data_IF_757154042553
#
_entry.id   IF_757154042553
#
_cell.length_a   1.000
_cell.length_b   1.000
_cell.length_c   1.000
_cell.angle_alpha   90.00
_cell.angle_beta   90.00
_cell.angle_gamma   90.00
#
_symmetry.space_group_name_H-M   'P 1'
#
loop_
_entity.id
_entity.type
_entity.pdbx_description
1 polymer ?
#
# COMPACT_ATOMS: atom_id res chain seq x y z
N UNK A 1 -11.32 6.26 -14.08
CA UNK A 1 -10.77 4.94 -12.51
C UNK A 1 -11.17 5.98 -11.08
N UNK A 2 -12.53 5.78 -10.56
CA UNK A 2 -12.92 5.58 -9.24
C UNK A 2 -12.46 4.56 -8.61
N UNK A 3 -12.82 3.55 -9.29
CA UNK A 3 -13.13 2.36 -7.87
C UNK A 3 -12.10 1.87 -7.03
N UNK A 4 -10.40 2.05 -8.04
CA UNK A 4 -9.25 0.98 -7.77
C UNK A 4 -9.11 2.10 -6.50
N UNK A 5 -9.12 3.11 -6.35
CA UNK A 5 -8.30 4.06 -4.69
C UNK A 5 -9.07 3.52 -3.13
N UNK A 6 -10.57 3.27 -3.95
CA UNK A 6 -11.23 2.42 -2.58
C UNK A 6 -10.73 1.30 -2.01
N UNK A 7 -10.54 0.79 -3.65
CA UNK A 7 -10.09 -0.91 -3.28
C UNK A 7 -8.33 -1.08 -2.41
N UNK A 8 -7.81 -0.24 -2.92
CA UNK A 8 -6.62 -0.37 -2.26
C UNK A 8 -6.40 0.43 -1.11
N UNK A 9 -6.86 1.38 -0.78
CA UNK A 9 -7.20 1.81 0.96
C UNK A 9 -7.91 0.74 1.68
N UNK A 10 -9.05 -0.22 1.33
CA UNK A 10 -9.31 -1.45 2.10
C UNK A 10 -8.49 -2.00 2.09
N UNK A 11 -7.59 -2.82 1.63
CA UNK A 11 -6.85 -3.80 1.39
C UNK A 11 -5.77 -3.18 2.55
N UNK A 12 -5.70 -1.71 2.58
CA UNK A 12 -4.19 -1.46 3.34
C UNK A 12 -4.81 -1.21 4.85
N UNK A 13 -6.27 -0.86 4.94
CA UNK A 13 -7.16 -0.82 6.11
C UNK A 13 -6.89 -1.81 6.82
N UNK A 14 -7.45 -3.31 6.11
CA UNK A 14 -7.17 -4.15 6.46
C UNK A 14 -5.65 -5.09 7.06
N UNK A 15 -5.20 -4.28 6.52
CA UNK A 15 -3.24 -4.56 7.06
C UNK A 15 -3.52 -3.44 8.37
N UNK A 16 -3.96 -2.57 8.36
CA UNK A 16 -3.63 -2.15 9.34
C UNK A 16 -4.69 -2.65 10.39
N UNK A 17 -5.59 -2.89 10.51
CA UNK A 17 -6.35 -4.02 11.42
C UNK A 17 -5.64 -4.86 11.73
N UNK A 18 -4.78 -5.85 11.01
CA UNK A 18 -4.44 -6.90 11.41
C UNK A 18 -3.24 -6.71 12.45
N UNK A 19 -2.42 -5.65 12.46
CA UNK A 19 -1.43 -5.01 13.06
C UNK A 19 -2.21 -3.85 14.21
N UNK A 20 -3.37 -4.12 14.76
CA UNK A 20 -4.24 -3.67 15.34
C UNK A 20 -4.37 -2.31 15.53
N UNK A 21 -4.21 -1.58 14.71
CA UNK A 21 -4.81 -0.13 14.34
C UNK A 21 -6.33 -0.01 14.33
N UNK A 22 -7.01 0.73 14.90
CA UNK A 22 -8.64 1.08 14.64
C UNK A 22 -9.36 2.40 13.90
N UNK A 23 -8.21 3.31 13.90
CA UNK A 23 -8.76 4.26 13.15
C UNK A 23 -9.56 3.96 11.57
N UNK A 24 -10.75 4.92 11.64
CA UNK A 24 -11.30 4.83 10.28
C UNK A 24 -10.93 5.03 9.12
N UNK A 25 -11.57 4.45 8.23
CA UNK A 25 -11.33 3.86 6.83
C UNK A 25 -10.93 5.25 6.28
N UNK A 26 -11.65 6.29 5.85
CA UNK A 26 -11.30 7.25 5.57
C UNK A 26 -9.90 7.91 5.83
N UNK A 27 -9.22 8.15 7.09
CA UNK A 27 -8.35 8.46 7.53
C UNK A 27 -7.46 7.85 6.50
N UNK A 28 -7.06 5.87 6.45
CA UNK A 28 -6.50 5.86 4.80
C UNK A 28 -6.75 5.88 3.66
N UNK A 29 -7.81 6.13 3.68
CA UNK A 29 -8.34 6.54 2.20
C UNK A 29 -7.60 8.16 1.94
N UNK A 30 -7.88 9.12 2.96
CA UNK A 30 -7.28 10.36 2.52
C UNK A 30 -5.60 10.69 2.41
N UNK A 31 -5.20 9.59 3.06
CA UNK A 31 -3.69 9.33 2.91
C UNK A 31 -3.13 8.85 2.05
N UNK A 32 -3.40 7.95 1.34
CA UNK A 32 -2.91 6.91 -0.08
C UNK A 32 -3.41 8.40 -1.20
N UNK A 33 -4.64 8.47 -0.76
CA UNK A 33 -5.29 9.64 -2.31
C UNK A 33 -4.32 10.80 -1.98
N UNK A 34 -3.82 11.17 -1.47
CA UNK A 34 -2.85 12.46 -1.26
C UNK A 34 -1.40 11.99 -1.56
N UNK A 35 -0.91 10.58 -1.12
CA UNK A 35 0.46 9.80 -1.32
C UNK A 35 0.47 9.60 -3.02
N UNK A 36 -0.54 9.32 -4.01
CA UNK A 36 -0.42 9.23 -5.36
C UNK A 36 -0.04 10.23 -6.19
N UNK A 37 -0.57 11.71 -5.44
CA UNK A 37 -0.26 12.82 -6.56
C UNK A 37 0.72 12.89 -6.82
N UNK A 38 2.08 13.01 -6.80
CA UNK A 38 3.42 12.73 -7.18
C UNK A 38 3.25 12.16 -8.82
N UNK A 39 2.91 11.00 -8.34
CA UNK A 39 3.25 9.74 -9.49
C UNK A 39 2.39 10.09 -10.41
N UNK A 40 1.03 10.52 -10.28
CA UNK A 40 0.41 10.94 -11.07
C UNK A 40 0.43 11.56 -11.83
N UNK A 41 0.88 13.36 -11.52
CA UNK A 41 1.12 14.54 -12.13
C UNK A 41 2.60 14.07 -12.73
N UNK A 42 3.58 13.47 -12.37
CA UNK A 42 5.08 13.46 -13.02
C UNK A 42 5.21 12.22 -13.45
N UNK A 43 4.71 11.16 -13.30
CA UNK A 43 4.61 9.70 -13.41
C UNK A 43 4.37 9.66 -15.28
N UNK A 44 3.88 10.14 -15.72
CA UNK A 44 3.90 10.21 -17.20
C UNK A 44 5.71 10.44 -18.08
N UNK A 45 6.24 11.11 -17.30
CA UNK A 45 7.95 11.70 -17.81
C UNK A 45 8.57 10.18 -18.01
N UNK A 46 9.01 10.02 -18.98
CA UNK A 46 9.70 8.56 -19.02
C UNK A 46 11.22 8.48 -18.18
N UNK A 47 11.29 7.62 -17.81
CA UNK A 47 12.38 7.35 -16.82
C UNK A 47 12.11 8.15 -15.09
N UNK A 48 11.92 9.21 -15.28
CA UNK A 48 11.83 10.11 -14.29
C UNK A 48 10.70 8.93 -13.49
N UNK A 49 9.60 9.05 -13.91
CA UNK A 49 8.33 8.38 -13.50
C UNK A 49 8.73 7.55 -12.41
N UNK A 50 9.14 6.78 -12.52
CA UNK A 50 9.70 5.53 -11.73
C UNK A 50 9.94 6.16 -10.43
N UNK A 51 10.87 7.07 -10.12
CA UNK A 51 11.15 7.49 -9.17
C UNK A 51 10.20 8.26 -8.16
N UNK A 52 9.02 8.81 -8.82
CA UNK A 52 8.07 9.08 -8.31
C UNK A 52 6.90 8.47 -7.82
N UNK A 53 7.18 7.16 -8.30
CA UNK A 53 6.44 5.96 -7.54
C UNK A 53 6.93 5.81 -5.78
N UNK A 54 8.44 5.71 -6.05
CA UNK A 54 9.35 5.46 -4.67
C UNK A 54 8.72 6.50 -3.90
N UNK A 55 8.89 7.78 -4.14
CA UNK A 55 8.69 8.87 -3.49
C UNK A 55 7.17 8.14 -3.21
N UNK A 56 6.23 8.45 -3.91
CA UNK A 56 4.51 8.28 -3.13
C UNK A 56 4.66 7.24 -2.50
N UNK A 57 4.98 6.12 -2.56
CA UNK A 57 5.21 5.23 -1.66
C UNK A 57 5.77 4.95 -0.53
N UNK A 58 6.71 6.03 -0.04
CA UNK A 58 7.64 6.72 0.92
C UNK A 58 6.20 7.97 1.83
N UNK A 59 5.72 8.40 0.78
CA UNK A 59 4.54 9.25 1.21
C UNK A 59 3.82 8.90 2.04
N UNK A 60 3.30 7.65 1.20
CA UNK A 60 2.03 6.74 2.03
C UNK A 60 2.86 6.33 3.40
N UNK A 61 3.76 5.46 3.20
CA UNK A 61 4.11 5.36 5.21
C UNK A 61 4.37 6.68 6.12
N UNK A 62 4.76 7.77 5.56
CA UNK A 62 5.29 8.97 6.24
C UNK A 62 3.57 8.96 6.77
N UNK A 63 2.67 9.34 5.61
CA UNK A 63 1.14 9.72 6.14
C UNK A 63 0.36 8.85 7.48
N UNK A 64 0.68 7.60 6.91
CA UNK A 64 0.19 6.49 7.51
C UNK A 64 0.74 6.65 9.14
N UNK A 65 1.86 6.53 9.32
CA UNK A 65 2.68 6.62 10.37
C UNK A 65 2.21 7.60 11.11
N UNK A 66 2.19 9.13 10.59
CA UNK A 66 1.02 10.25 11.33
C UNK A 66 -0.25 10.28 11.87
N UNK A 67 -0.73 9.77 10.61
CA UNK A 67 -2.16 9.38 10.88
C UNK A 67 -2.73 8.90 11.39
N UNK A 68 -1.99 7.36 11.60
CA UNK A 68 -2.24 6.32 12.38
C UNK A 68 -1.66 6.21 13.87
N UNK A 69 -0.63 7.50 14.09
CA UNK A 69 0.41 7.34 15.22
C UNK A 69 0.73 6.02 15.37
N UNK A 70 1.10 5.78 14.37
CA UNK A 70 2.42 4.53 14.38
C UNK A 70 3.38 4.51 14.07
N UNK A 71 4.61 3.45 14.54
CA UNK A 71 5.74 3.41 14.09
C UNK A 71 5.85 3.70 12.33
N UNK A 72 6.93 4.17 11.91
CA UNK A 72 7.14 4.20 10.54
C UNK A 72 7.52 2.49 10.06
N UNK A 73 7.72 1.87 10.74
CA UNK A 73 8.18 0.15 10.70
C UNK A 73 6.80 -0.38 10.38
N UNK A 74 5.84 -0.14 11.66
CA UNK A 74 4.41 -0.76 11.33
C UNK A 74 4.12 -0.34 10.19
N UNK A 75 4.19 1.02 9.84
CA UNK A 75 3.59 1.19 8.63
C UNK A 75 3.91 0.91 7.31
N UNK A 76 5.56 0.67 7.30
CA UNK A 76 6.00 -0.03 6.36
C UNK A 76 5.18 -1.60 6.43
N UNK A 77 5.31 -2.02 7.33
CA UNK A 77 4.70 -3.57 7.25
C UNK A 77 3.02 -3.72 6.80
N UNK A 78 2.20 -2.28 6.93
CA UNK A 78 0.87 -2.65 6.50
C UNK A 78 0.74 -2.18 4.89
N UNK A 79 1.86 -1.66 4.21
CA UNK A 79 1.95 -1.20 2.52
C UNK A 79 2.76 -2.53 2.48
N UNK A 80 3.30 -3.28 2.98
CA UNK A 80 4.07 -4.44 2.48
C UNK A 80 3.07 -5.72 2.60
N UNK A 81 2.44 -5.84 3.59
CA UNK A 81 1.74 -7.11 4.32
C UNK A 81 0.73 -8.41 2.55
N UNK A 82 -0.16 -6.75 2.09
CA UNK A 82 -0.66 -7.90 0.73
C UNK A 82 -0.10 -8.51 0.23
N UNK A 83 1.54 -7.82 -0.23
CA UNK A 83 2.21 -8.19 -1.12
C UNK A 83 2.87 -9.54 -0.68
N UNK A 84 3.23 -9.12 0.60
CA UNK A 84 3.82 -10.62 1.06
C UNK A 84 2.95 -11.62 1.23
N UNK A 85 1.03 -11.56 1.73
CA UNK A 85 0.74 -12.56 1.30
C UNK A 85 0.22 -13.50 -0.47
N UNK A 86 0.16 -12.18 -1.30
CA UNK A 86 0.04 -12.61 -2.63
C UNK A 86 1.05 -13.34 -3.00
N UNK A 87 2.15 -13.23 -2.68
CA UNK A 87 3.62 -13.61 -2.85
C UNK A 87 3.33 -15.29 -2.39
N UNK A 88 3.16 -15.34 -1.07
CA UNK A 88 2.89 -16.56 -0.34
C UNK A 88 1.86 -17.56 -1.29
N UNK A 89 1.00 -17.05 -1.13
CA UNK A 89 -0.44 -17.69 -2.23
C UNK A 89 0.17 -18.64 -3.72
N UNK A 90 0.81 -17.42 -4.11
CA UNK A 90 1.47 -17.87 -5.63
C UNK A 90 2.34 -18.82 -5.40
N UNK A 91 3.47 -18.90 -4.30
CA UNK A 91 4.47 -19.52 -4.18
C UNK A 91 4.03 -20.76 -3.59
N UNK A 92 3.04 -20.96 -3.17
CA UNK A 92 2.08 -22.46 -2.13
C UNK A 92 1.12 -22.97 -3.44
N UNK A 93 0.46 -22.03 -4.21
CA UNK A 93 -0.21 -22.60 -5.76
C UNK A 93 0.93 -23.26 -6.89
N UNK A 94 1.75 -22.41 -6.72
CA UNK A 94 2.84 -23.03 -7.73
C UNK A 94 3.89 -24.69 -7.41
N UNK A 95 3.80 -24.08 -6.12
CA UNK A 95 4.45 -25.92 -5.77
C UNK A 95 3.72 -27.04 -5.57
N UNK A 96 2.58 -26.46 -5.61
CA UNK A 96 1.00 -27.41 -5.26
C UNK A 96 0.48 -28.21 -6.93
N UNK A 97 0.99 -27.04 -7.96
CA UNK A 97 0.97 -27.36 -9.26
C UNK A 97 2.05 -28.28 -9.99
N UNK A 98 3.27 -27.97 -9.52
CA UNK A 98 4.12 -28.44 -9.92
C UNK A 98 4.95 -29.66 -9.42
N UNK A 99 3.98 -30.43 -7.94
CA UNK A 99 4.13 -31.37 -7.53
C UNK A 99 3.86 -33.15 -7.81
N UNK A 100 3.13 -32.67 -9.28
CA UNK A 100 2.45 -33.73 -10.32
C UNK A 100 3.54 -33.47 -11.62
#
# INVERSE_FOLDING_TARGET
MIIAPFLYAGIIQISLFVLGERKRYQETFKVLTYSIIPSMLIGIIPFIGMFFWIYSFVLAIIGLSIIHNISKTKATIACLLPILILIGIIFSFFFYAFRY
#
